data_IF_547806857785
#
_entry.id   IF_547806857785
#
_cell.length_a   1.000
_cell.length_b   1.000
_cell.length_c   1.000
_cell.angle_alpha   90.00
_cell.angle_beta   90.00
_cell.angle_gamma   90.00
#
_symmetry.space_group_name_H-M   'P 1'
#
loop_
_entity.id
_entity.type
_entity.pdbx_description
1 polymer ?
#
# COMPACT_ATOMS: atom_id res chain seq x y z
N UNK A 1 -2.10 -8.79 -25.08
CA UNK A 1 -1.40 -10.07 -24.12
C UNK A 1 -2.92 -10.30 -23.55
N UNK A 2 -3.23 -11.49 -22.74
CA UNK A 2 -4.36 -11.36 -21.73
C UNK A 2 -4.15 -11.06 -20.16
N UNK A 3 -4.91 -11.08 -19.67
CA UNK A 3 -4.96 -10.74 -18.52
C UNK A 3 -4.24 -11.90 -17.23
N UNK A 4 -3.81 -12.85 -17.87
CA UNK A 4 -2.66 -14.13 -16.95
C UNK A 4 -1.26 -13.46 -17.28
N UNK A 5 -1.21 -13.02 -18.74
CA UNK A 5 -0.28 -12.72 -19.37
C UNK A 5 0.41 -11.43 -18.28
N UNK A 6 -0.49 -10.51 -18.77
CA UNK A 6 -0.36 -8.93 -17.64
C UNK A 6 -0.32 -9.43 -16.25
N UNK A 7 -0.66 -10.49 -15.39
CA UNK A 7 -0.61 -10.57 -14.45
C UNK A 7 1.24 -11.05 -14.07
N UNK A 8 0.89 -11.95 -15.00
CA UNK A 8 2.53 -12.28 -14.08
C UNK A 8 3.68 -11.06 -14.74
N UNK A 9 3.63 -10.19 -15.23
CA UNK A 9 4.58 -9.66 -16.42
C UNK A 9 5.00 -8.03 -14.52
N UNK A 10 3.44 -7.78 -15.00
CA UNK A 10 3.11 -6.83 -13.82
C UNK A 10 3.50 -7.28 -12.31
N UNK A 11 3.41 -8.32 -11.78
CA UNK A 11 3.59 -8.65 -10.73
C UNK A 11 2.48 -8.50 -10.12
N UNK A 12 1.29 -8.15 -10.45
CA UNK A 12 -0.49 -8.04 -9.66
C UNK A 12 -1.04 -9.59 -10.20
N UNK A 13 -2.11 -9.91 -9.11
CA UNK A 13 -3.30 -10.43 -9.35
C UNK A 13 -4.05 -10.00 -10.39
N UNK A 14 -4.50 -11.08 -11.39
CA UNK A 14 -5.59 -10.75 -12.01
C UNK A 14 -6.80 -10.46 -11.32
N UNK A 15 -7.38 -10.47 -10.37
CA UNK A 15 -7.98 -10.00 -9.67
C UNK A 15 -8.06 -8.44 -9.36
N UNK A 16 -6.78 -7.54 -8.88
CA UNK A 16 -6.63 -7.02 -8.74
C UNK A 16 -6.54 -6.10 -9.94
N UNK A 17 -6.26 -6.35 -10.96
CA UNK A 17 -6.19 -5.89 -12.32
C UNK A 17 -7.40 -5.82 -12.79
N UNK A 18 -8.36 -6.23 -12.40
CA UNK A 18 -10.07 -6.13 -12.58
C UNK A 18 -10.45 -5.08 -11.58
N UNK A 19 -9.98 -5.22 -10.68
CA UNK A 19 -10.21 -4.21 -9.82
C UNK A 19 -10.03 -2.90 -9.96
N UNK A 20 -8.46 -2.57 -10.81
CA UNK A 20 -8.26 -1.49 -10.96
C UNK A 20 -8.23 -0.64 -12.12
N UNK A 21 -9.18 -1.69 -12.92
CA UNK A 21 -9.82 -1.42 -14.54
C UNK A 21 -11.39 -0.78 -13.89
N UNK A 22 -11.96 -1.35 -13.01
CA UNK A 22 -13.21 -1.33 -12.48
C UNK A 22 -13.19 0.40 -11.94
N UNK A 23 -12.18 0.86 -10.71
CA UNK A 23 -12.16 2.39 -10.40
C UNK A 23 -11.56 3.54 -11.49
N UNK A 24 -11.25 2.50 -12.29
CA UNK A 24 -10.92 3.89 -13.41
C UNK A 24 -9.25 4.19 -13.49
N UNK A 25 -8.79 3.60 -12.37
CA UNK A 25 -7.00 3.48 -12.29
C UNK A 25 -6.47 3.15 -13.56
N UNK A 26 -7.31 1.63 -14.25
CA UNK A 26 -6.41 1.61 -15.59
C UNK A 26 -7.54 1.66 -16.61
N UNK A 27 -7.28 2.15 -17.52
CA UNK A 27 -8.27 2.22 -18.84
C UNK A 27 -9.17 0.59 -19.19
N UNK A 28 -10.33 0.76 -19.53
CA UNK A 28 -10.76 -0.49 -19.99
C UNK A 28 -9.73 -1.30 -20.75
N UNK A 29 -9.70 -2.24 -21.19
CA UNK A 29 -9.46 -3.48 -21.81
C UNK A 29 -9.63 -3.47 -22.88
N UNK A 30 -8.98 -3.65 -24.34
CA UNK A 30 -9.71 -3.62 -25.70
C UNK A 30 -9.53 -5.52 -25.60
N UNK A 31 -11.07 -5.84 -26.00
CA UNK A 31 -11.42 -7.12 -25.97
C UNK A 31 -11.22 -7.89 -27.49
N UNK A 32 -11.19 -8.93 -27.47
CA UNK A 32 -10.68 -9.68 -28.96
C UNK A 32 -12.25 -9.79 -29.03
N UNK A 33 -12.15 -10.51 -30.48
CA UNK A 33 -13.73 -11.19 -31.13
C UNK A 33 -14.45 -11.92 -30.41
N UNK A 34 -13.58 -12.95 -29.22
CA UNK A 34 -14.53 -13.64 -28.39
C UNK A 34 -14.92 -12.98 -27.24
N UNK A 35 -14.23 -11.58 -26.77
CA UNK A 35 -14.64 -11.24 -25.71
C UNK A 35 -13.84 -11.25 -24.44
N UNK A 36 -12.92 -11.36 -24.99
CA UNK A 36 -11.42 -11.52 -23.50
C UNK A 36 -10.98 -10.33 -23.59
N UNK A 37 -10.39 -10.31 -22.54
CA UNK A 37 -9.62 -8.62 -22.15
C UNK A 37 -7.97 -8.85 -22.89
N UNK A 38 -7.76 -7.71 -23.66
CA UNK A 38 -6.19 -7.96 -24.12
C UNK A 38 -5.28 -6.50 -23.46
N UNK A 39 -4.42 -6.88 -23.15
CA UNK A 39 -3.99 -5.83 -22.60
C UNK A 39 -2.55 -5.31 -23.81
N UNK A 40 -2.19 -4.07 -23.78
CA UNK A 40 -0.95 -3.73 -24.55
C UNK A 40 0.05 -3.17 -23.33
N UNK A 41 0.79 -2.75 -24.36
CA UNK A 41 2.44 -2.05 -23.70
C UNK A 41 2.07 -0.98 -22.32
N UNK A 42 1.03 -0.04 -23.44
CA UNK A 42 0.92 0.86 -22.22
C UNK A 42 0.01 0.37 -21.16
N UNK A 43 -0.94 -0.39 -21.21
CA UNK A 43 -1.53 -1.01 -19.93
C UNK A 43 -0.07 -1.59 -19.04
N UNK A 44 0.63 -1.90 -19.39
CA UNK A 44 1.54 -2.90 -18.63
C UNK A 44 2.71 -1.65 -17.61
N UNK A 45 2.68 -0.30 -18.63
CA UNK A 45 3.71 0.40 -18.16
C UNK A 45 2.43 1.41 -16.57
N UNK A 46 1.65 1.58 -17.12
CA UNK A 46 0.72 1.68 -16.14
C UNK A 46 0.01 1.10 -14.83
N UNK A 47 0.27 -0.50 -15.42
CA UNK A 47 0.14 -1.59 -14.41
C UNK A 47 1.65 -1.24 -13.54
N UNK A 48 2.51 -1.03 -13.86
CA UNK A 48 3.89 -1.26 -13.47
C UNK A 48 4.10 0.02 -12.33
N UNK A 49 3.70 1.18 -12.76
CA UNK A 49 3.39 2.43 -12.08
C UNK A 49 2.73 2.29 -10.88
N UNK A 50 1.39 1.60 -11.07
CA UNK A 50 0.45 1.44 -9.91
C UNK A 50 0.94 0.31 -8.42
N UNK A 51 1.46 -0.44 -9.12
CA UNK A 51 2.34 -1.47 -8.03
C UNK A 51 3.45 -0.73 -7.77
N UNK A 52 4.29 -0.30 -7.99
CA UNK A 52 5.45 0.29 -7.80
C UNK A 52 4.99 1.58 -6.35
N UNK A 53 4.06 2.55 -6.83
CA UNK A 53 3.24 3.06 -6.63
C UNK A 53 2.72 2.84 -4.86
N UNK A 54 1.63 1.42 -4.86
CA UNK A 54 1.17 0.66 -3.76
C UNK A 54 2.47 -0.27 -2.93
N UNK A 55 3.97 0.02 -3.41
CA UNK A 55 4.59 -0.73 -2.69
C UNK A 55 5.40 0.54 -1.70
N UNK A 56 5.70 1.17 -2.05
CA UNK A 56 6.02 2.79 -1.66
C UNK A 56 4.85 2.92 -0.57
N UNK A 57 3.75 2.30 -0.36
CA UNK A 57 2.69 2.79 0.75
C UNK A 57 1.37 3.91 -0.28
N UNK A 58 1.66 4.06 -0.98
CA UNK A 58 0.82 5.03 -1.30
C UNK A 58 -0.45 4.55 -1.77
N UNK A 59 -1.36 5.76 -0.92
CA UNK A 59 -3.38 5.23 -1.33
C UNK A 59 -3.37 5.30 -2.47
N UNK A 60 -4.74 4.53 -3.17
CA UNK A 60 -5.40 4.68 -4.17
C UNK A 60 -6.03 5.82 -4.44
N UNK A 61 -6.25 6.91 -3.62
CA UNK A 61 -6.47 8.03 -4.15
C UNK A 61 -5.06 8.95 -4.50
N UNK A 62 -4.03 8.32 -3.97
CA UNK A 62 -2.86 9.06 -4.41
C UNK A 62 -1.92 8.52 -5.37
N UNK A 63 -2.06 7.20 -5.83
CA UNK A 63 -1.81 6.66 -6.63
C UNK A 63 -2.56 7.47 -8.09
N UNK A 64 -3.94 7.44 -8.09
CA UNK A 64 -4.95 8.16 -8.95
C UNK A 64 -4.08 9.78 -9.36
N UNK A 65 -3.60 10.42 -8.49
CA UNK A 65 -3.04 11.93 -8.58
C UNK A 65 -1.89 11.72 -9.28
N UNK A 66 -0.92 10.69 -9.12
CA UNK A 66 0.46 10.54 -9.71
C UNK A 66 0.01 9.95 -10.98
N UNK A 67 -0.91 9.32 -11.25
CA UNK A 67 -1.17 8.94 -12.86
C UNK A 67 -1.62 10.21 -13.51
N UNK A 68 -2.49 10.77 -12.62
CA UNK A 68 -2.92 12.15 -13.78
C UNK A 68 -1.40 13.48 -14.24
N UNK A 69 -0.78 13.31 -12.59
CA UNK A 69 0.42 13.91 -13.31
C UNK A 69 1.33 13.20 -14.00
N UNK A 70 1.52 11.78 -14.22
CA UNK A 70 2.17 10.87 -15.06
C UNK A 70 2.42 11.80 -16.44
N UNK A 71 1.10 11.88 -16.81
CA UNK A 71 0.11 11.66 -18.09
C UNK A 71 0.13 13.32 -18.36
N UNK A 72 0.11 14.17 -17.29
CA UNK A 72 0.31 15.66 -17.59
C UNK A 72 1.62 16.04 -18.43
N UNK A 73 1.64 16.45 -19.57
CA UNK A 73 2.82 16.90 -20.16
C UNK A 73 3.30 18.08 -19.72
N UNK A 74 2.63 18.55 -19.38
CA UNK A 74 2.62 20.33 -18.47
C UNK A 74 3.13 20.33 -16.52
N UNK A 75 2.61 19.39 -16.50
CA UNK A 75 2.73 18.95 -15.11
C UNK A 75 4.46 19.71 -14.50
N UNK A 76 4.38 19.88 -13.11
CA UNK A 76 5.75 20.97 -12.68
C UNK A 76 5.84 19.66 -11.66
N UNK A 77 7.29 19.64 -11.72
CA UNK A 77 8.05 18.31 -10.76
C UNK A 77 8.17 18.69 -9.42
N UNK A 78 7.59 20.38 -8.99
CA UNK A 78 7.17 20.52 -7.62
C UNK A 78 6.22 20.25 -7.40
N UNK A 79 5.16 19.43 -7.82
CA UNK A 79 4.09 19.00 -7.37
C UNK A 79 4.18 17.66 -6.71
N UNK A 80 4.93 16.92 -8.18
CA UNK A 80 5.17 15.44 -7.82
C UNK A 80 5.99 15.76 -6.62
N UNK A 81 7.52 16.41 -6.56
CA UNK A 81 7.74 16.30 -5.29
C UNK A 81 7.08 16.63 -3.95
N UNK A 82 6.19 18.14 -3.97
CA UNK A 82 4.67 17.76 -3.00
C UNK A 82 4.23 16.82 -2.56
N UNK A 83 3.71 15.82 -3.38
CA UNK A 83 2.75 14.75 -2.78
C UNK A 83 3.93 13.78 -2.04
N UNK A 84 5.54 13.71 -2.78
CA UNK A 84 6.05 12.42 -2.10
C UNK A 84 6.40 13.14 -0.62
N UNK A 85 6.61 14.52 -0.69
CA UNK A 85 6.83 15.18 0.83
C UNK A 85 6.24 15.26 1.76
N UNK A 86 4.65 15.07 1.64
CA UNK A 86 3.72 14.41 2.17
C UNK A 86 3.56 13.21 2.72
N UNK A 87 3.60 12.47 1.47
CA UNK A 87 3.52 10.67 2.43
C UNK A 87 4.66 10.19 2.74
N UNK A 88 6.21 10.88 2.99
CA UNK A 88 7.03 10.86 3.84
C UNK A 88 6.83 11.36 5.26
N UNK A 89 5.92 12.67 5.28
CA UNK A 89 5.52 13.04 6.26
C UNK A 89 4.58 11.88 6.77
N UNK A 90 3.52 11.38 6.30
CA UNK A 90 2.93 10.38 7.09
C UNK A 90 3.26 8.64 7.34
N UNK A 91 4.31 8.67 6.43
CA UNK A 91 5.18 7.50 6.31
C UNK A 91 6.27 7.42 8.31
N UNK A 92 6.53 8.90 8.46
CA UNK A 92 7.31 9.37 9.95
C UNK A 92 6.04 9.25 11.07
N UNK A 93 4.74 9.66 10.70
CA UNK A 93 3.81 9.62 11.54
C UNK A 93 3.38 7.93 12.11
N UNK A 94 3.69 7.26 11.00
CA UNK A 94 3.33 5.74 11.48
C UNK A 94 4.28 4.77 11.82
N UNK A 95 5.89 5.41 11.35
CA UNK A 95 7.27 5.01 11.91
C UNK A 95 6.80 5.22 13.57
N UNK A 96 6.64 6.15 13.45
CA UNK A 96 6.47 6.66 15.42
C UNK A 96 5.56 5.85 16.11
N UNK A 97 4.59 6.02 15.61
CA UNK A 97 3.25 4.72 16.28
C UNK A 97 3.55 3.37 16.34
N UNK A 98 4.20 3.25 15.09
CA UNK A 98 4.42 2.07 15.31
C UNK A 98 6.07 1.58 16.66
N UNK A 99 6.71 2.86 16.66
CA UNK A 99 8.01 1.99 17.48
C UNK A 99 7.08 2.75 18.79
N UNK A 100 6.12 3.62 19.36
CA UNK A 100 5.81 3.55 20.50
C UNK A 100 4.89 2.22 20.87
N UNK A 101 4.22 1.00 19.71
CA UNK A 101 3.56 0.36 20.14
C UNK A 101 4.71 -0.99 20.62
N UNK A 102 5.87 -0.96 19.36
CA UNK A 102 7.06 -1.89 20.29
C UNK A 102 7.15 -1.75 21.68
N UNK A 103 7.86 -0.13 21.71
CA UNK A 103 8.54 0.19 22.81
C UNK A 103 7.77 -0.65 23.96
N UNK A 104 6.26 -0.20 24.05
CA UNK A 104 5.10 -0.42 25.05
C UNK A 104 5.38 -2.14 24.90
N UNK A 105 5.20 -2.95 23.89
CA UNK A 105 5.42 -4.32 24.16
C UNK A 105 7.04 -4.41 25.01
N UNK A 106 8.04 -3.93 24.34
CA UNK A 106 9.24 -4.09 24.77
C UNK A 106 9.21 -4.27 26.16
N UNK A 107 8.72 -3.35 27.27
CA UNK A 107 8.57 -2.38 28.04
C UNK A 107 7.66 -3.81 28.91
N UNK A 108 6.99 -4.37 28.63
CA UNK A 108 6.09 -5.16 28.94
C UNK A 108 6.83 -6.84 29.14
N UNK A 109 7.63 -6.80 28.05
CA UNK A 109 8.39 -8.53 27.46
C UNK A 109 9.61 -8.09 28.55
N UNK A 110 10.44 -6.97 29.04
CA UNK A 110 11.20 -7.02 30.15
C UNK A 110 10.95 -7.47 31.46
N UNK A 111 9.61 -6.77 31.61
CA UNK A 111 9.05 -7.12 32.99
C UNK A 111 8.28 -8.57 33.27
N UNK A 112 8.43 -9.36 32.14
CA UNK A 112 7.97 -10.68 32.17
C UNK A 112 9.52 -11.59 32.50
N UNK A 113 8.92 -12.34 33.60
CA UNK A 113 10.19 -13.16 33.82
C UNK A 113 10.14 -14.95 32.99
N UNK A 114 8.93 -14.71 32.29
CA UNK A 114 9.19 -15.64 31.25
C UNK A 114 9.08 -17.15 31.63
N UNK A 115 8.82 -17.07 33.38
CA UNK A 115 8.75 -18.66 33.77
C UNK A 115 7.41 -19.11 33.85
N UNK A 116 7.10 -20.28 34.88
CA UNK A 116 5.66 -21.30 34.71
C UNK A 116 4.88 -20.58 35.50
N UNK A 117 5.12 -19.06 35.92
CA UNK A 117 4.12 -18.72 36.85
C UNK A 117 3.39 -17.91 36.20
N UNK A 118 2.34 -17.91 37.11
CA UNK A 118 0.83 -17.01 36.22
C UNK A 118 0.66 -15.94 36.15
N UNK A 119 2.00 -14.97 37.16
CA UNK A 119 1.97 -13.51 36.95
C UNK A 119 2.46 -13.51 35.94
N UNK A 120 1.96 -12.45 34.87
CA UNK A 120 2.39 -12.00 33.68
C UNK A 120 1.75 -10.19 33.57
N UNK A 121 2.85 -9.39 33.62
CA UNK A 121 2.60 -8.22 33.40
C UNK A 121 1.87 -7.63 32.26
N UNK A 122 2.26 -8.89 30.83
CA UNK A 122 1.92 -8.38 29.85
C UNK A 122 -0.32 -8.39 29.71
N UNK A 123 -0.20 -9.96 30.20
CA UNK A 123 -1.80 -10.02 30.11
C UNK A 123 -2.27 -9.17 31.12
N UNK A 124 -1.60 -8.84 32.38
CA UNK A 124 -2.36 -7.96 33.00
C UNK A 124 -2.30 -6.33 32.70
N UNK A 125 -1.59 -5.55 31.61
CA UNK A 125 -1.65 -4.44 31.54
C UNK A 125 -2.62 -4.80 30.06
N UNK A 126 -3.01 -5.89 29.52
CA UNK A 126 -3.88 -5.90 28.36
C UNK A 126 -5.43 -6.40 29.18
N UNK A 127 -5.63 -6.90 30.12
CA UNK A 127 -6.66 -6.74 30.68
C UNK A 127 -7.32 -5.70 31.91
N UNK A 128 -6.40 -4.79 31.78
CA UNK A 128 -6.60 -3.72 32.74
C UNK A 128 -6.88 -2.52 31.63
N UNK A 129 -7.18 -2.64 30.25
CA UNK A 129 -7.13 -1.57 29.49
C UNK A 129 -6.16 -0.40 29.40
N UNK A 130 -4.93 -0.98 29.17
CA UNK A 130 -3.69 0.04 29.50
C UNK A 130 -3.28 0.76 30.54
N UNK A 131 -2.85 0.93 30.87
CA UNK A 131 -2.54 2.05 32.08
C UNK A 131 -2.56 3.25 31.75
N UNK A 132 -3.93 3.75 31.99
CA UNK A 132 -3.87 5.00 31.95
C UNK A 132 -3.22 5.65 30.90
N UNK A 133 -3.41 5.36 30.33
CA UNK A 133 -2.85 6.81 29.50
C UNK A 133 -3.85 8.02 29.86
#
# INVERSE_FOLDING_TARGET
MNIGQAARQSGLSAKMIRYYESIGLLKPAHRSDSGYRLYQADDLHTLAFIKRSRDLGFSLEEVARLLTLWQDRQRASADVKALAHQHIEDLNRRIEELSGLRDTLQHLVSNCQGDDRPDCPILKDLASGGCCA
#
